data_IF_692539694959
#
_entry.id   IF_692539694959
#
_cell.length_a   1.000
_cell.length_b   1.000
_cell.length_c   1.000
_cell.angle_alpha   90.00
_cell.angle_beta   90.00
_cell.angle_gamma   90.00
#
_symmetry.space_group_name_H-M   'P 1'
#
loop_
_entity.id
_entity.type
_entity.pdbx_description
1 polymer ?
#
# COMPACT_ATOMS: atom_id res chain seq x y z
N UNK A 1 26.91 -13.00 -73.55
CA UNK A 1 25.90 -12.69 -71.81
C UNK A 1 26.28 -13.66 -70.87
N UNK A 2 27.00 -13.53 -69.69
CA UNK A 2 27.71 -14.23 -68.76
C UNK A 2 26.77 -14.90 -67.93
N UNK A 3 26.29 -15.92 -68.08
CA UNK A 3 25.05 -16.62 -66.81
C UNK A 3 25.91 -16.27 -65.15
N UNK A 4 25.61 -15.79 -64.15
CA UNK A 4 25.95 -15.70 -63.09
C UNK A 4 24.87 -16.83 -62.48
N UNK A 5 25.52 -17.95 -62.04
CA UNK A 5 25.18 -19.14 -61.27
C UNK A 5 25.11 -18.54 -59.75
N UNK A 6 23.87 -18.06 -59.25
CA UNK A 6 24.08 -18.14 -57.57
C UNK A 6 23.62 -19.29 -57.00
N UNK A 7 25.02 -19.21 -56.37
CA UNK A 7 25.29 -20.34 -55.38
C UNK A 7 24.42 -19.75 -54.67
N UNK A 8 23.23 -20.30 -53.86
CA UNK A 8 22.86 -19.99 -52.41
C UNK A 8 23.33 -20.89 -51.45
N UNK A 9 24.47 -19.88 -50.50
CA UNK A 9 25.46 -20.55 -49.71
C UNK A 9 24.13 -20.93 -48.70
N UNK A 10 23.78 -22.70 -47.98
CA UNK A 10 23.51 -22.98 -46.79
C UNK A 10 24.27 -22.36 -46.14
N UNK A 11 23.07 -21.34 -45.32
CA UNK A 11 23.49 -20.83 -43.74
C UNK A 11 22.88 -21.64 -42.66
N UNK A 12 23.98 -22.84 -42.69
CA UNK A 12 23.41 -23.94 -41.46
C UNK A 12 23.61 -23.15 -40.15
N UNK A 13 22.30 -22.39 -39.78
CA UNK A 13 21.93 -21.92 -38.25
C UNK A 13 22.46 -23.36 -37.79
N UNK A 14 23.65 -23.68 -36.45
CA UNK A 14 23.47 -25.27 -36.26
C UNK A 14 21.85 -24.76 -34.66
N UNK A 15 20.91 -25.09 -35.54
CA UNK A 15 19.69 -25.73 -34.68
C UNK A 15 20.30 -26.63 -33.72
N UNK A 16 20.39 -25.78 -32.84
CA UNK A 16 19.94 -27.28 -31.27
C UNK A 16 18.64 -28.03 -31.46
N UNK A 17 18.69 -28.97 -32.35
CA UNK A 17 18.05 -30.45 -31.82
C UNK A 17 18.01 -30.63 -30.51
N UNK A 18 16.56 -30.09 -30.08
CA UNK A 18 16.25 -30.52 -29.00
C UNK A 18 15.86 -31.83 -28.65
N UNK A 19 16.05 -32.56 -28.14
CA UNK A 19 15.56 -34.40 -28.33
C UNK A 19 14.30 -34.20 -27.42
N UNK A 20 13.19 -33.68 -28.43
CA UNK A 20 12.03 -33.85 -28.03
C UNK A 20 11.73 -35.36 -27.39
N UNK A 21 11.59 -35.48 -26.48
CA UNK A 21 10.74 -36.72 -26.40
C UNK A 21 9.69 -37.21 -26.05
N UNK A 22 8.83 -37.70 -26.75
CA UNK A 22 7.57 -37.81 -26.92
C UNK A 22 7.15 -39.12 -25.89
N UNK A 23 5.62 -38.83 -25.77
CA UNK A 23 5.31 -40.49 -24.94
C UNK A 23 3.65 -40.22 -24.40
N UNK A 24 3.45 -41.13 -23.49
CA UNK A 24 2.15 -41.09 -22.53
C UNK A 24 2.72 -40.81 -21.28
N UNK A 25 2.23 -40.40 -20.61
CA UNK A 25 2.09 -39.77 -19.09
C UNK A 25 0.70 -40.06 -18.60
N UNK A 26 0.75 -40.85 -17.02
CA UNK A 26 -0.34 -40.79 -16.41
C UNK A 26 -0.54 -39.03 -15.85
N UNK A 27 -1.95 -38.57 -15.54
CA UNK A 27 -2.32 -37.71 -15.34
C UNK A 27 -1.82 -37.13 -13.92
N UNK A 28 -1.95 -38.51 -12.92
CA UNK A 28 -1.25 -37.90 -11.35
C UNK A 28 -0.26 -37.81 -11.78
N UNK A 29 0.95 -38.16 -12.50
CA UNK A 29 1.95 -37.74 -12.19
C UNK A 29 2.79 -35.94 -12.46
N UNK A 30 1.67 -35.69 -13.20
CA UNK A 30 1.85 -34.35 -13.87
C UNK A 30 1.80 -33.15 -12.93
N UNK A 31 2.53 -31.84 -13.04
CA UNK A 31 2.23 -30.80 -12.14
C UNK A 31 2.04 -29.96 -12.56
N UNK A 32 0.93 -28.86 -11.83
CA UNK A 32 0.71 -27.32 -12.85
C UNK A 32 2.06 -26.66 -12.81
N UNK A 33 2.08 -25.79 -13.62
CA UNK A 33 3.55 -25.01 -13.34
C UNK A 33 3.32 -24.20 -12.68
N UNK A 34 3.69 -23.21 -11.27
CA UNK A 34 3.33 -22.33 -10.75
C UNK A 34 2.84 -20.76 -10.80
N UNK A 35 3.29 -20.50 -11.84
CA UNK A 35 2.99 -19.27 -12.39
C UNK A 35 1.80 -19.44 -13.65
N UNK A 36 1.40 -20.29 -13.64
CA UNK A 36 0.43 -20.51 -14.50
C UNK A 36 -1.25 -19.83 -14.41
N UNK A 37 -1.42 -19.73 -13.20
CA UNK A 37 -2.15 -19.04 -12.65
C UNK A 37 -2.19 -17.42 -12.68
N UNK A 38 -0.89 -16.71 -12.48
CA UNK A 38 -0.01 -15.62 -12.76
C UNK A 38 -0.53 -14.96 -14.02
N UNK A 39 -0.36 -15.88 -15.09
CA UNK A 39 -0.29 -15.11 -16.78
C UNK A 39 -1.80 -16.30 -17.13
N UNK A 40 -2.16 -16.91 -16.87
CA UNK A 40 -3.38 -17.16 -17.71
C UNK A 40 -4.55 -17.54 -16.53
N UNK A 41 -5.80 -16.96 -17.05
CA UNK A 41 -7.52 -17.85 -16.31
C UNK A 41 -7.75 -19.42 -16.72
N UNK A 42 -8.52 -20.24 -16.06
CA UNK A 42 -8.72 -21.17 -16.28
C UNK A 42 -10.03 -20.90 -17.39
N UNK A 43 -10.57 -21.91 -17.96
CA UNK A 43 -12.11 -21.79 -18.83
C UNK A 43 -13.27 -21.96 -17.82
N UNK A 44 -14.03 -21.33 -17.91
CA UNK A 44 -15.09 -21.24 -17.07
C UNK A 44 -16.58 -21.54 -18.31
N UNK A 45 -17.58 -21.54 -17.43
CA UNK A 45 -19.07 -21.58 -17.67
C UNK A 45 -19.48 -22.30 -19.38
N UNK A 46 -19.93 -21.92 -20.52
CA UNK A 46 -20.45 -22.22 -21.27
C UNK A 46 -18.97 -22.72 -22.81
N UNK A 47 -17.92 -21.95 -22.42
CA UNK A 47 -16.47 -21.86 -23.26
C UNK A 47 -15.64 -23.26 -22.42
N UNK A 48 -15.53 -23.75 -21.39
CA UNK A 48 -15.47 -24.89 -20.61
C UNK A 48 -16.57 -26.17 -21.19
N UNK A 49 -17.78 -25.90 -21.27
CA UNK A 49 -18.41 -27.11 -21.95
C UNK A 49 -18.28 -27.17 -22.79
N UNK A 50 -18.51 -26.22 -23.65
CA UNK A 50 -17.88 -26.70 -25.22
C UNK A 50 -16.78 -27.53 -25.07
N UNK A 51 -15.40 -27.17 -24.52
CA UNK A 51 -14.16 -27.23 -24.83
C UNK A 51 -14.24 -29.49 -24.45
N UNK A 52 -14.97 -28.91 -23.19
CA UNK A 52 -15.14 -30.57 -22.62
C UNK A 52 -15.98 -31.69 -23.37
N UNK A 53 -16.75 -31.10 -24.20
CA UNK A 53 -17.45 -31.88 -25.10
C UNK A 53 -16.48 -32.47 -26.55
N UNK A 54 -15.71 -31.21 -26.68
CA UNK A 54 -14.92 -31.35 -27.75
C UNK A 54 -13.38 -32.43 -27.18
N UNK A 55 -13.32 -32.25 -26.44
CA UNK A 55 -12.38 -33.83 -25.81
C UNK A 55 -12.89 -34.76 -25.77
N UNK A 56 -14.75 -34.84 -25.09
CA UNK A 56 -15.08 -36.19 -24.96
C UNK A 56 -15.34 -36.56 -26.06
N UNK A 57 -15.98 -35.74 -27.60
CA UNK A 57 -16.16 -36.46 -28.80
C UNK A 57 -14.92 -36.88 -30.00
N UNK A 58 -13.74 -35.98 -29.56
CA UNK A 58 -12.44 -35.89 -30.60
C UNK A 58 -11.13 -36.34 -29.53
N UNK A 59 -10.88 -36.88 -28.53
CA UNK A 59 -10.26 -36.67 -27.37
C UNK A 59 -9.05 -35.60 -27.78
N UNK A 60 -7.93 -36.08 -26.71
CA UNK A 60 -6.74 -34.96 -26.80
C UNK A 60 -6.19 -35.23 -28.06
N UNK A 61 -5.95 -34.00 -29.26
CA UNK A 61 -5.73 -34.29 -30.42
C UNK A 61 -3.82 -33.93 -30.40
N UNK A 62 -4.20 -32.98 -29.67
CA UNK A 62 -2.64 -32.32 -29.45
C UNK A 62 -2.11 -32.53 -28.33
N UNK A 63 -0.46 -32.85 -28.11
CA UNK A 63 0.38 -33.35 -27.20
C UNK A 63 0.42 -32.63 -26.33
N UNK A 64 0.60 -32.58 -24.91
CA UNK A 64 0.81 -31.39 -23.84
C UNK A 64 2.62 -31.10 -23.81
N UNK A 65 2.90 -30.03 -23.59
CA UNK A 65 4.73 -29.69 -23.43
C UNK A 65 4.67 -29.96 -21.69
N UNK A 66 5.84 -30.28 -21.28
CA UNK A 66 6.07 -31.02 -20.14
C UNK A 66 7.19 -30.31 -20.09
N UNK A 67 8.23 -30.36 -18.48
CA UNK A 67 9.44 -30.29 -17.99
C UNK A 67 9.79 -31.80 -17.84
N UNK A 68 11.34 -31.57 -17.95
CA UNK A 68 12.15 -32.90 -17.06
C UNK A 68 11.31 -33.19 -15.36
N UNK A 69 11.02 -32.44 -15.13
CA UNK A 69 10.41 -32.54 -13.96
C UNK A 69 8.99 -32.55 -14.30
N UNK A 70 8.17 -33.06 -14.75
CA UNK A 70 6.44 -33.08 -15.38
C UNK A 70 5.73 -32.22 -15.05
N UNK A 71 6.62 -31.05 -14.99
CA UNK A 71 6.07 -29.98 -14.61
C UNK A 71 5.11 -29.43 -16.43
N UNK A 72 3.84 -28.68 -16.08
CA UNK A 72 2.98 -28.35 -17.56
C UNK A 72 3.35 -27.04 -18.11
N UNK A 73 3.95 -27.29 -19.25
CA UNK A 73 4.44 -25.84 -19.93
C UNK A 73 2.99 -25.82 -20.91
N UNK A 74 2.40 -25.92 -21.62
CA UNK A 74 1.32 -26.00 -22.54
C UNK A 74 0.42 -27.19 -22.11
N UNK A 75 -0.81 -26.99 -22.20
CA UNK A 75 -1.95 -27.87 -22.10
C UNK A 75 -2.65 -28.18 -20.75
N UNK A 76 -2.84 -27.19 -19.72
CA UNK A 76 -3.08 -27.27 -18.13
C UNK A 76 -5.25 -27.22 -18.66
N UNK A 77 -5.68 -26.88 -19.57
CA UNK A 77 -6.80 -27.06 -19.74
C UNK A 77 -6.80 -28.23 -20.03
N UNK A 78 -6.10 -29.23 -21.21
CA UNK A 78 -6.48 -30.53 -21.20
C UNK A 78 -6.28 -31.24 -20.44
N UNK A 79 -5.23 -31.01 -19.50
CA UNK A 79 -4.95 -32.14 -18.61
C UNK A 79 -6.36 -31.76 -17.53
N UNK A 80 -6.72 -31.11 -17.45
CA UNK A 80 -8.16 -30.45 -16.19
C UNK A 80 -8.98 -31.10 -17.00
N UNK A 81 -9.16 -31.53 -18.54
CA UNK A 81 -10.26 -31.83 -18.93
C UNK A 81 -10.47 -33.45 -19.23
N UNK A 82 -9.46 -33.78 -19.30
CA UNK A 82 -8.87 -35.17 -19.20
C UNK A 82 -9.33 -35.78 -17.13
N UNK A 83 -8.93 -35.20 -16.36
CA UNK A 83 -8.88 -35.18 -15.16
C UNK A 83 -10.50 -35.63 -15.16
N UNK A 84 -11.28 -34.40 -15.65
CA UNK A 84 -12.78 -34.83 -15.35
C UNK A 84 -13.77 -35.43 -16.15
N UNK A 85 -13.16 -35.91 -17.41
CA UNK A 85 -13.45 -37.37 -17.90
C UNK A 85 -13.13 -38.42 -18.03
N UNK A 86 -12.29 -38.69 -16.60
CA UNK A 86 -11.66 -40.21 -16.18
C UNK A 86 -10.61 -40.35 -16.87
N UNK A 87 -9.96 -39.74 -17.86
CA UNK A 87 -9.14 -40.08 -18.83
C UNK A 87 -7.59 -40.20 -18.03
N UNK A 88 -6.84 -41.42 -18.01
CA UNK A 88 -5.60 -41.75 -17.56
C UNK A 88 -4.73 -41.18 -17.75
N UNK A 89 -4.71 -41.41 -19.19
CA UNK A 89 -3.52 -41.33 -19.48
C UNK A 89 -3.15 -39.89 -21.03
N UNK A 90 -2.15 -39.40 -21.22
CA UNK A 90 -2.13 -38.37 -22.08
C UNK A 90 -0.68 -38.20 -22.64
N UNK A 91 -0.53 -38.02 -23.97
CA UNK A 91 0.20 -37.21 -24.76
C UNK A 91 1.20 -36.30 -24.70
N UNK A 92 2.66 -36.56 -23.98
CA UNK A 92 3.19 -35.30 -23.90
C UNK A 92 4.53 -35.29 -25.08
N UNK A 93 4.75 -34.10 -24.74
CA UNK A 93 6.01 -33.73 -25.06
C UNK A 93 7.03 -33.13 -24.12
N UNK A 94 8.41 -33.70 -23.97
CA UNK A 94 9.16 -33.01 -22.84
C UNK A 94 10.11 -32.22 -23.49
N UNK A 95 10.39 -31.34 -22.80
CA UNK A 95 11.84 -30.41 -22.87
C UNK A 95 12.20 -30.05 -21.76
N UNK A 96 13.45 -29.99 -22.14
CA UNK A 96 14.50 -29.97 -20.77
C UNK A 96 14.64 -28.56 -20.57
N UNK A 97 14.48 -27.71 -19.19
CA UNK A 97 15.04 -26.02 -19.13
C UNK A 97 15.81 -26.42 -18.05
N UNK A 98 17.23 -25.48 -18.86
CA UNK A 98 18.38 -25.45 -17.72
C UNK A 98 18.14 -23.67 -17.06
N UNK A 99 17.32 -23.08 -17.75
CA UNK A 99 17.25 -21.41 -17.37
C UNK A 99 15.61 -21.41 -16.74
N UNK A 100 15.23 -20.97 -16.00
CA UNK A 100 13.83 -20.97 -15.70
C UNK A 100 12.92 -19.75 -16.55
N UNK A 101 14.09 -18.65 -17.00
CA UNK A 101 13.53 -17.47 -17.44
C UNK A 101 12.69 -17.99 -19.05
N UNK A 102 13.69 -18.93 -19.69
CA UNK A 102 13.17 -20.01 -20.97
C UNK A 102 12.14 -20.33 -20.53
N UNK A 103 11.98 -21.52 -19.37
CA UNK A 103 10.72 -22.30 -19.67
C UNK A 103 9.39 -20.93 -19.51
N UNK A 104 9.37 -20.13 -18.54
CA UNK A 104 7.95 -18.99 -18.26
C UNK A 104 7.96 -18.48 -19.68
N UNK A 105 9.14 -17.69 -20.64
CA UNK A 105 8.77 -17.51 -21.79
C UNK A 105 7.85 -18.52 -22.78
N UNK A 106 8.67 -19.92 -22.54
CA UNK A 106 7.95 -20.80 -23.54
C UNK A 106 6.31 -21.20 -22.84
N UNK A 107 6.05 -20.96 -21.82
CA UNK A 107 4.92 -21.29 -21.04
C UNK A 107 4.10 -20.13 -21.55
N UNK A 108 4.16 -18.63 -21.90
CA UNK A 108 3.62 -17.80 -22.12
C UNK A 108 3.52 -17.93 -23.78
N UNK A 109 4.65 -18.09 -24.67
CA UNK A 109 4.18 -17.86 -25.83
C UNK A 109 3.04 -19.25 -26.58
N UNK A 110 3.73 -20.07 -26.15
CA UNK A 110 2.96 -21.45 -26.43
C UNK A 110 1.25 -21.21 -25.87
N UNK A 111 0.84 -20.81 -24.96
CA UNK A 111 -0.23 -20.63 -24.74
C UNK A 111 -1.02 -18.84 -25.08
N UNK A 112 -0.18 -18.01 -25.83
CA UNK A 112 -0.58 -17.24 -26.32
C UNK A 112 -0.98 -17.43 -28.28
N UNK A 113 -0.22 -17.83 -28.77
CA UNK A 113 0.13 -19.01 -30.01
C UNK A 113 -1.45 -18.99 -30.17
N UNK A 114 -1.37 -20.17 -29.48
CA UNK A 114 -2.81 -21.44 -29.90
C UNK A 114 -4.42 -21.27 -29.36
N UNK A 115 -3.99 -19.59 -28.50
CA UNK A 115 -5.24 -19.46 -27.83
C UNK A 115 -6.23 -18.36 -29.08
N UNK A 116 -6.98 -19.04 -30.25
CA UNK A 116 -8.07 -18.86 -31.07
C UNK A 116 -8.70 -17.45 -30.44
N UNK A 117 -9.35 -17.70 -29.53
CA UNK A 117 -9.73 -17.33 -28.26
C UNK A 117 -9.01 -16.32 -27.08
N UNK A 118 -8.79 -15.30 -27.45
CA UNK A 118 -7.62 -14.54 -26.61
C UNK A 118 -7.77 -14.74 -25.00
N UNK A 119 -6.78 -14.29 -24.36
CA UNK A 119 -6.62 -14.15 -23.51
C UNK A 119 -7.52 -13.35 -22.99
N UNK A 120 -8.95 -13.40 -22.40
CA UNK A 120 -9.65 -12.41 -22.14
C UNK A 120 -9.92 -11.56 -20.99
N UNK A 121 -8.81 -12.22 -19.81
CA UNK A 121 -7.96 -10.85 -18.69
C UNK A 121 -6.58 -10.51 -19.63
N UNK A 122 -7.48 -8.91 -19.20
CA UNK A 122 -6.57 -7.96 -19.88
C UNK A 122 -4.88 -7.66 -19.46
N UNK A 123 -4.87 -7.77 -17.87
CA UNK A 123 -4.51 -7.50 -16.79
C UNK A 123 -3.44 -8.69 -17.18
N UNK A 124 -3.45 -9.47 -17.06
CA UNK A 124 -3.01 -11.34 -17.44
C UNK A 124 -1.76 -10.77 -18.51
N UNK A 125 -2.92 -10.55 -19.77
CA UNK A 125 -2.37 -10.36 -20.83
C UNK A 125 -1.28 -9.13 -21.06
N UNK A 126 -1.46 -8.43 -20.30
CA UNK A 126 -0.20 -7.62 -19.76
C UNK A 126 1.00 -7.75 -19.36
N UNK A 127 0.56 -8.47 -18.09
CA UNK A 127 1.87 -9.46 -17.45
C UNK A 127 2.89 -10.44 -18.54
N UNK A 128 1.91 -10.99 -19.59
CA UNK A 128 2.19 -11.72 -20.46
C UNK A 128 3.46 -10.52 -21.43
N UNK A 129 3.14 -9.80 -21.74
CA UNK A 129 3.72 -8.92 -22.58
C UNK A 129 4.45 -7.97 -21.99
N UNK A 130 4.47 -7.78 -20.37
CA UNK A 130 6.03 -6.80 -19.81
C UNK A 130 6.85 -8.40 -20.24
N UNK A 131 6.79 -9.52 -19.51
CA UNK A 131 7.11 -10.53 -18.99
C UNK A 131 8.64 -10.83 -20.91
N UNK A 132 7.48 -10.92 -21.88
CA UNK A 132 8.15 -10.73 -22.85
C UNK A 132 9.06 -9.94 -23.72
N UNK A 133 8.37 -8.78 -23.36
CA UNK A 133 9.51 -7.51 -23.41
C UNK A 133 11.00 -7.42 -22.80
N UNK A 134 10.43 -7.70 -21.60
CA UNK A 134 11.86 -7.84 -21.00
C UNK A 134 12.86 -8.81 -21.02
N UNK A 135 12.38 -10.47 -21.58
CA UNK A 135 12.81 -11.43 -22.12
C UNK A 135 13.46 -10.83 -23.52
N UNK A 136 13.01 -10.29 -24.25
CA UNK A 136 13.26 -10.10 -25.44
C UNK A 136 14.40 -8.93 -25.48
N UNK A 137 14.64 -7.97 -24.19
CA UNK A 137 15.28 -6.75 -24.13
C UNK A 137 14.61 -5.49 -25.14
N UNK A 138 13.26 -5.82 -25.06
CA UNK A 138 12.22 -4.57 -25.79
C UNK A 138 12.49 -3.04 -25.20
N UNK A 139 13.27 -2.58 -25.39
CA UNK A 139 13.17 -1.28 -24.77
C UNK A 139 12.72 0.36 -25.41
N UNK A 140 11.81 1.36 -25.35
CA UNK A 140 11.67 2.54 -25.86
C UNK A 140 12.52 3.35 -26.06
N UNK A 141 12.24 3.28 -27.63
CA UNK A 141 12.55 4.27 -28.12
C UNK A 141 14.10 4.86 -28.88
N UNK A 142 14.82 4.37 -29.46
CA UNK A 142 16.45 4.13 -30.01
C UNK A 142 16.31 4.14 -31.42
N UNK A 143 16.12 5.41 -32.40
CA UNK A 143 16.32 4.38 -33.85
C UNK A 143 17.42 3.48 -34.28
N UNK A 144 16.69 2.45 -34.00
CA UNK A 144 17.63 1.06 -34.32
C UNK A 144 18.18 0.86 -35.60
N UNK A 145 19.24 1.87 -35.99
CA UNK A 145 20.13 1.50 -37.34
C UNK A 145 21.33 0.27 -36.97
N UNK A 146 21.19 -0.16 -35.91
CA UNK A 146 22.13 -0.87 -35.39
C UNK A 146 21.83 -2.70 -35.49
N UNK A 147 22.65 -3.40 -36.22
CA UNK A 147 22.09 -5.38 -36.50
C UNK A 147 21.58 -5.18 -35.57
N UNK A 148 20.99 -6.36 -35.38
CA UNK A 148 19.90 -6.73 -34.36
C UNK A 148 21.38 -8.06 -33.52
N UNK A 149 21.08 -6.82 -32.37
CA UNK A 149 22.21 -7.25 -30.85
C UNK A 149 21.26 -8.54 -30.34
N UNK A 150 22.28 -9.42 -29.87
CA UNK A 150 22.14 -10.66 -29.26
C UNK A 150 21.57 -10.10 -27.24
N UNK A 151 20.72 -10.16 -26.73
CA UNK A 151 19.72 -9.66 -25.56
C UNK A 151 20.74 -10.67 -24.40
N UNK A 152 20.95 -10.00 -23.46
CA UNK A 152 21.11 -11.19 -22.28
C UNK A 152 21.07 -12.45 -22.05
N UNK A 153 19.80 -12.93 -22.80
CA UNK A 153 19.10 -13.75 -22.54
C UNK A 153 19.75 -15.04 -23.96
N UNK A 154 20.99 -14.40 -24.57
CA UNK A 154 20.79 -14.73 -26.07
C UNK A 154 20.27 -15.24 -27.44
N UNK A 155 19.38 -14.40 -27.02
CA UNK A 155 18.29 -14.05 -28.68
C UNK A 155 17.83 -12.72 -28.69
N UNK A 156 17.66 -12.77 -30.19
CA UNK A 156 17.96 -11.31 -31.40
C UNK A 156 16.57 -10.56 -30.36
N UNK A 157 17.10 -9.60 -30.61
CA UNK A 157 16.19 -8.11 -29.79
C UNK A 157 15.21 -7.83 -31.31
N UNK A 158 14.33 -8.17 -30.79
CA UNK A 158 12.88 -7.89 -31.57
C UNK A 158 11.74 -6.24 -31.38
N UNK A 159 11.51 -5.76 -32.14
CA UNK A 159 10.76 -4.83 -32.26
C UNK A 159 9.59 -4.99 -31.51
N UNK A 160 8.31 -4.14 -30.95
CA UNK A 160 6.91 -4.35 -30.36
C UNK A 160 6.40 -4.77 -31.05
N UNK A 161 6.51 -4.09 -32.27
CA UNK A 161 5.38 -4.82 -33.56
C UNK A 161 5.48 -6.18 -33.94
N UNK A 162 6.92 -6.85 -33.87
CA UNK A 162 7.44 -8.27 -34.33
C UNK A 162 6.84 -9.10 -33.02
N UNK A 163 6.84 -8.82 -31.66
CA UNK A 163 6.49 -9.16 -30.92
C UNK A 163 4.72 -9.27 -30.72
N UNK A 164 4.11 -8.30 -31.22
CA UNK A 164 2.51 -8.41 -31.34
C UNK A 164 2.02 -9.08 -32.17
N UNK A 165 2.86 -8.99 -33.20
CA UNK A 165 2.75 -9.83 -34.85
C UNK A 165 2.96 -11.43 -34.51
N UNK A 166 3.83 -11.56 -33.66
CA UNK A 166 4.20 -13.20 -33.22
C UNK A 166 2.77 -13.84 -32.32
N UNK A 167 2.63 -12.79 -31.24
CA UNK A 167 1.57 -13.29 -30.92
C UNK A 167 -0.03 -13.22 -30.96
N UNK A 168 -0.48 -12.65 -31.89
CA UNK A 168 -1.43 -12.71 -32.79
C UNK A 168 -2.31 -11.64 -32.44
N UNK A 169 -1.06 -10.93 -31.73
CA UNK A 169 -1.83 -9.42 -31.32
C UNK A 169 -1.25 -7.93 -32.19
N UNK A 170 -2.44 -6.46 -32.06
CA UNK A 170 -1.51 -5.36 -32.60
C UNK A 170 -1.36 -4.64 -31.33
N UNK A 171 -0.07 -3.84 -32.01
CA UNK A 171 0.76 -3.22 -31.42
C UNK A 171 -0.23 -2.42 -30.05
N UNK A 172 -1.86 -1.97 -30.64
CA UNK A 172 -2.37 -1.18 -29.96
C UNK A 172 -2.84 -1.90 -28.15
N UNK A 173 -3.01 -3.12 -28.68
CA UNK A 173 -4.03 -4.61 -27.51
C UNK A 173 -2.85 -4.61 -26.56
N UNK A 174 -1.38 -4.48 -27.43
CA UNK A 174 0.11 -5.08 -26.70
C UNK A 174 -0.06 -3.51 -25.65
N UNK A 175 0.05 -2.60 -25.86
CA UNK A 175 0.75 -1.28 -25.34
C UNK A 175 -0.91 -0.91 -23.89
N UNK A 176 -2.15 -1.23 -24.97
CA UNK A 176 -3.42 -1.37 -23.62
C UNK A 176 -3.29 -2.07 -22.64
N UNK A 177 -3.41 -2.98 -22.80
CA UNK A 177 -2.65 -4.73 -21.72
C UNK A 177 -1.64 -4.28 -20.61
N UNK A 178 -0.51 -3.27 -21.41
CA UNK A 178 0.63 -3.31 -20.25
C UNK A 178 0.22 -1.33 -20.06
N UNK A 179 -0.32 -1.01 -20.36
CA UNK A 179 -0.92 0.28 -19.33
C UNK A 179 -1.85 0.09 -17.97
N UNK A 180 -1.96 -1.12 -18.28
CA UNK A 180 -3.03 -1.59 -17.22
C UNK A 180 -2.59 -2.33 -16.29
N UNK A 181 -1.44 -2.78 -16.15
CA UNK A 181 -0.60 -3.56 -15.33
C UNK A 181 0.34 -2.23 -14.86
N UNK A 182 0.39 -1.15 -14.92
CA UNK A 182 0.59 0.19 -14.15
C UNK A 182 0.02 0.74 -13.84
N UNK A 183 -1.18 0.44 -13.54
CA UNK A 183 -2.14 0.79 -12.32
C UNK A 183 -2.60 0.82 -11.51
N UNK A 184 -3.31 1.50 -10.13
CA UNK A 184 -3.33 0.75 -8.95
C UNK A 184 -4.20 -0.39 -9.14
N UNK A 185 -4.28 -1.51 -7.61
CA UNK A 185 -4.52 -2.85 -7.66
C UNK A 185 -6.33 -2.65 -7.61
N UNK A 186 -6.89 -2.19 -7.25
CA UNK A 186 -8.04 -1.74 -7.61
C UNK A 186 -9.03 -1.68 -8.61
N UNK A 187 -8.24 -0.49 -9.58
CA UNK A 187 -8.36 -0.66 -10.97
C UNK A 187 -8.12 -1.82 -11.84
N UNK A 188 -7.34 -2.51 -11.90
CA UNK A 188 -6.79 -3.61 -11.91
C UNK A 188 -8.15 -4.84 -11.96
N UNK A 189 -8.49 -4.61 -10.78
CA UNK A 189 -9.49 -5.78 -10.72
C UNK A 189 -10.74 -5.04 -11.21
N UNK A 190 -11.07 -3.54 -10.99
CA UNK A 190 -12.32 -3.11 -11.75
C UNK A 190 -12.72 -3.48 -13.36
N UNK A 191 -11.30 -3.83 -13.96
CA UNK A 191 -11.10 -3.75 -15.85
C UNK A 191 -10.94 -5.75 -15.36
N UNK A 192 -10.27 -6.45 -15.03
CA UNK A 192 -10.61 -7.79 -15.15
C UNK A 192 -12.04 -8.29 -14.90
N UNK A 193 -12.75 -7.81 -13.74
CA UNK A 193 -14.55 -7.96 -13.30
C UNK A 193 -14.91 -7.66 -14.74
N UNK A 194 -14.95 -6.73 -15.44
CA UNK A 194 -15.45 -5.91 -16.61
C UNK A 194 -16.34 -4.73 -16.09
N UNK A 195 -16.00 -4.08 -15.06
CA UNK A 195 -16.99 -3.06 -14.39
C UNK A 195 -16.40 -2.10 -15.08
N UNK A 196 -15.22 -1.96 -15.91
CA UNK A 196 -14.58 -0.94 -16.38
C UNK A 196 -14.08 -1.54 -17.57
N UNK A 197 -14.09 -0.59 -19.19
CA UNK A 197 -13.32 -1.17 -19.96
C UNK A 197 -11.79 -1.00 -20.80
N UNK A 198 -11.10 -1.94 -20.88
CA UNK A 198 -9.90 -1.93 -20.90
C UNK A 198 -9.12 -0.60 -21.72
N UNK A 199 -10.22 -0.26 -22.43
CA UNK A 199 -9.58 1.15 -23.83
C UNK A 199 -9.56 2.38 -22.45
N UNK A 200 -10.98 2.04 -21.08
CA UNK A 200 -10.96 3.19 -20.61
C UNK A 200 -9.92 3.59 -19.49
N UNK A 201 -9.95 2.29 -19.11
CA UNK A 201 -8.42 2.20 -18.12
C UNK A 201 -7.32 2.70 -18.52
N UNK A 202 -6.82 2.27 -19.85
CA UNK A 202 -5.55 2.53 -20.72
C UNK A 202 -5.74 4.29 -21.63
N UNK A 203 -7.01 4.80 -22.24
CA UNK A 203 -6.79 6.14 -22.75
C UNK A 203 -7.06 7.12 -21.92
N UNK A 204 -7.92 6.91 -20.57
CA UNK A 204 -8.40 7.84 -19.77
C UNK A 204 -7.49 7.49 -18.16
N UNK A 205 -7.39 6.91 -17.35
CA UNK A 205 -6.90 6.54 -16.28
C UNK A 205 -5.30 6.57 -16.00
N UNK A 206 -4.72 5.67 -17.09
CA UNK A 206 -3.23 5.58 -17.46
C UNK A 206 -2.72 6.90 -17.52
N UNK A 207 -3.58 8.09 -18.27
CA UNK A 207 -2.85 9.05 -18.30
C UNK A 207 -3.27 10.39 -17.38
N UNK A 208 -3.63 9.74 -16.40
CA UNK A 208 -3.77 10.67 -15.14
C UNK A 208 -1.84 10.29 -14.24
N UNK A 209 -2.38 11.38 -13.34
CA UNK A 209 -0.74 11.19 -12.60
C UNK A 209 -1.04 10.08 -11.05
N UNK A 210 -0.04 9.14 -11.05
CA UNK A 210 -0.26 8.74 -9.78
C UNK A 210 -0.98 8.89 -8.68
N UNK A 211 -0.93 10.30 -8.19
CA UNK A 211 -1.63 10.80 -6.91
C UNK A 211 -3.49 10.48 -7.70
N UNK A 212 -3.53 10.75 -8.94
CA UNK A 212 -5.12 11.11 -9.33
C UNK A 212 -5.33 9.87 -9.48
N UNK A 213 -5.06 8.83 -9.93
CA UNK A 213 -4.94 7.34 -9.87
C UNK A 213 -5.37 6.42 -8.67
N UNK A 214 -4.57 6.63 -7.78
CA UNK A 214 -5.19 6.77 -6.01
C UNK A 214 -6.49 7.02 -5.93
N UNK A 215 -6.55 8.59 -5.98
CA UNK A 215 -7.80 8.82 -5.29
C UNK A 215 -9.12 8.63 -6.05
N UNK A 216 -9.09 8.38 -7.25
CA UNK A 216 -10.06 7.95 -8.36
C UNK A 216 -10.35 6.23 -8.12
N UNK A 217 -9.64 5.03 -7.88
CA UNK A 217 -9.64 4.36 -7.18
C UNK A 217 -10.40 4.11 -6.16
N UNK A 218 -9.69 5.02 -4.99
CA UNK A 218 -10.65 5.23 -3.99
C UNK A 218 -12.13 5.65 -3.67
N UNK A 219 -12.17 6.47 -5.09
CA UNK A 219 -13.59 6.91 -4.93
C UNK A 219 -14.37 5.79 -6.00
N UNK A 220 -14.07 4.91 -6.85
CA UNK A 220 -15.20 4.10 -8.12
C UNK A 220 -15.64 3.22 -7.15
N UNK A 221 -16.88 2.55 -7.53
CA UNK A 221 -18.10 1.94 -6.84
C UNK A 221 -17.26 0.43 -7.18
N UNK A 222 -17.21 -0.76 -6.24
CA UNK A 222 -16.35 -2.00 -6.82
C UNK A 222 -17.45 -3.03 -7.76
N UNK A 223 -18.69 -2.72 -7.47
CA UNK A 223 -19.61 -3.87 -8.24
C UNK A 223 -20.50 -2.97 -9.36
N UNK A 224 -20.30 -1.90 -9.64
CA UNK A 224 -21.35 -1.26 -10.50
C UNK A 224 -20.20 -1.16 -12.12
N UNK A 225 -21.01 -2.10 -13.13
CA UNK A 225 -20.39 -1.17 -14.75
C UNK A 225 -20.15 0.11 -14.84
N UNK A 226 -19.09 0.68 -14.86
CA UNK A 226 -18.96 2.02 -15.47
C UNK A 226 -18.88 2.08 -17.13
N UNK A 227 -19.53 3.18 -17.45
CA UNK A 227 -19.14 3.95 -18.62
C UNK A 227 -17.71 4.71 -18.91
N UNK A 228 -17.57 4.84 -20.01
CA UNK A 228 -16.40 5.79 -19.87
C UNK A 228 -17.16 6.87 -19.74
N UNK A 229 -18.14 7.40 -19.77
CA UNK A 229 -18.78 8.88 -19.57
C UNK A 229 -19.08 8.97 -18.04
N UNK A 230 -18.99 7.77 -17.04
CA UNK A 230 -19.08 7.81 -15.70
C UNK A 230 -17.78 7.82 -15.15
N UNK A 231 -16.64 7.65 -15.77
CA UNK A 231 -15.46 7.26 -14.89
C UNK A 231 -14.87 8.96 -15.42
N UNK A 232 -15.02 9.58 -16.58
CA UNK A 232 -14.95 10.89 -16.98
C UNK A 232 -15.38 11.97 -15.92
N UNK A 233 -16.69 11.70 -15.50
CA UNK A 233 -17.39 12.28 -14.45
C UNK A 233 -16.82 12.63 -12.75
N UNK A 234 -16.19 10.92 -12.62
CA UNK A 234 -15.96 10.69 -11.22
C UNK A 234 -14.29 11.80 -11.33
N UNK A 235 -13.38 11.66 -12.79
CA UNK A 235 -12.40 12.27 -12.74
C UNK A 235 -12.81 13.38 -12.53
N UNK A 236 -13.91 14.82 -13.54
CA UNK A 236 -13.83 15.97 -12.91
C UNK A 236 -14.36 16.30 -11.65
N UNK A 237 -14.83 15.43 -11.52
CA UNK A 237 -15.51 15.53 -9.63
C UNK A 237 -14.44 15.51 -8.80
N UNK A 238 -13.25 14.84 -8.91
CA UNK A 238 -12.04 14.88 -7.88
C UNK A 238 -11.29 16.42 -8.59
N UNK A 239 -11.21 16.71 -9.69
CA UNK A 239 -10.30 17.85 -9.87
C UNK A 239 -11.04 18.76 -9.76
N UNK A 240 -12.64 19.21 -9.57
CA UNK A 240 -13.14 20.18 -9.37
C UNK A 240 -12.97 19.99 -7.32
N UNK A 241 -13.30 19.05 -6.82
CA UNK A 241 -13.06 18.98 -5.19
C UNK A 241 -11.48 20.04 -4.81
N UNK A 242 -10.34 19.13 -5.67
CA UNK A 242 -9.21 19.60 -5.49
C UNK A 242 -8.85 20.87 -5.77
N UNK A 243 -9.48 21.80 -6.47
CA UNK A 243 -9.67 23.14 -6.82
C UNK A 243 -10.47 23.77 -5.31
N UNK A 244 -11.33 23.21 -4.68
CA UNK A 244 -12.07 23.94 -3.94
C UNK A 244 -11.26 23.30 -2.38
N UNK A 245 -10.87 22.43 -2.42
CA UNK A 245 -9.90 22.16 -1.18
C UNK A 245 -8.78 23.07 -1.66
N UNK A 246 -7.97 23.80 -2.76
CA UNK A 246 -7.11 24.32 -2.53
C UNK A 246 -7.61 26.05 -2.00
N UNK A 247 -8.68 26.21 -2.47
CA UNK A 247 -9.17 27.70 -2.24
C UNK A 247 -9.88 28.05 -0.73
N UNK A 248 -9.45 26.39 -0.14
CA UNK A 248 -10.43 26.66 1.35
C UNK A 248 -8.91 26.64 1.94
N UNK A 249 -7.97 25.87 1.43
CA UNK A 249 -6.62 25.64 2.47
C UNK A 249 -5.55 27.60 1.75
N UNK A 250 -6.22 27.99 0.82
CA UNK A 250 -5.42 29.42 1.38
C UNK A 250 -6.40 30.20 2.01
N UNK A 251 -7.53 30.25 2.20
CA UNK A 251 -8.89 30.76 3.11
C UNK A 251 -8.08 30.89 4.51
N UNK A 252 -7.81 29.52 4.64
CA UNK A 252 -7.60 28.65 6.01
C UNK A 252 -5.97 29.13 6.36
N UNK A 253 -5.09 29.59 5.74
CA UNK A 253 -3.87 30.16 6.04
C UNK A 253 -4.15 31.65 6.30
N UNK A 254 -4.88 32.62 5.10
CA UNK A 254 -5.07 33.64 5.53
C UNK A 254 -6.00 34.51 7.09
N UNK A 255 -6.94 33.54 7.37
CA UNK A 255 -7.46 33.36 8.32
C UNK A 255 -6.50 33.69 9.89
N UNK A 256 -5.65 32.39 9.48
CA UNK A 256 -4.50 32.29 11.14
C UNK A 256 -3.41 33.30 11.08
N UNK A 257 -3.20 34.07 9.69
CA UNK A 257 -2.44 35.22 9.92
C UNK A 257 -2.84 36.24 10.74
N UNK A 258 -4.11 36.27 9.87
CA UNK A 258 -5.28 37.63 10.26
C UNK A 258 -5.31 37.71 12.18
N UNK A 259 -5.56 36.26 12.79
CA UNK A 259 -5.73 35.86 14.05
C UNK A 259 -4.06 36.24 14.67
N UNK A 260 -3.25 35.90 13.89
CA UNK A 260 -2.57 36.24 14.99
C UNK A 260 -1.85 37.47 14.90
N UNK A 261 -2.15 38.19 14.20
CA UNK A 261 -2.13 39.81 13.98
C UNK A 261 -3.02 40.38 15.29
N UNK A 262 -4.15 39.93 15.13
CA UNK A 262 -5.59 40.01 16.43
C UNK A 262 -4.75 39.88 17.72
N UNK A 263 -4.05 38.64 17.59
CA UNK A 263 -3.51 38.12 19.10
C UNK A 263 -2.23 39.11 19.43
N UNK A 264 -1.61 39.67 18.40
CA UNK A 264 -0.09 40.44 18.43
C UNK A 264 -1.36 41.93 19.21
N UNK A 265 -1.64 42.00 18.57
CA UNK A 265 -2.42 43.86 18.85
C UNK A 265 -3.45 43.60 20.07
N UNK A 266 -3.56 42.55 20.50
CA UNK A 266 -4.43 42.11 21.76
C UNK A 266 -3.27 42.41 23.42
N UNK A 267 -2.16 42.19 23.01
CA UNK A 267 -1.25 41.58 23.50
C UNK A 267 -0.65 43.12 24.30
N UNK A 268 -0.64 43.83 22.91
CA UNK A 268 -0.28 45.44 22.87
C UNK A 268 -0.87 46.73 23.67
N UNK A 269 -2.68 46.00 23.50
CA UNK A 269 -3.38 46.51 24.37
C UNK A 269 -3.21 47.17 25.78
N UNK A 270 -2.95 48.05 26.27
CA UNK A 270 -3.07 48.35 27.59
C UNK A 270 -3.91 48.16 28.33
N UNK A 271 -4.27 47.19 29.46
CA UNK A 271 -5.46 47.08 30.67
C UNK A 271 -5.09 48.44 31.01
N UNK A 272 -7.14 49.30 31.19
CA UNK A 272 -6.57 50.81 31.91
C UNK A 272 -6.39 51.52 32.65
N UNK A 273 -5.69 52.09 33.34
CA UNK A 273 -5.03 52.46 34.22
C UNK A 273 -5.82 52.30 35.45
N UNK A 274 -5.45 51.42 36.78
CA UNK A 274 -6.48 51.47 37.63
C UNK A 274 -5.14 52.54 38.90
N UNK A 275 -5.78 53.49 39.54
CA UNK A 275 -5.20 53.98 40.43
C UNK A 275 -5.03 53.01 41.51
N UNK A 276 -3.85 52.64 42.05
CA UNK A 276 -3.74 51.50 42.99
C UNK A 276 -2.37 52.77 43.89
N UNK A 277 -3.26 53.07 45.15
CA UNK A 277 -2.26 53.07 45.95
C UNK A 277 -1.66 52.18 46.62
N UNK A 278 -0.10 52.26 46.43
CA UNK A 278 0.47 51.40 46.96
C UNK A 278 0.90 51.35 48.68
N UNK A 279 0.84 50.04 49.00
CA UNK A 279 1.59 50.57 51.34
C UNK A 279 2.93 50.47 50.90
N UNK A 280 3.92 51.32 51.86
CA UNK A 280 5.17 51.77 51.67
C UNK A 280 6.17 50.21 51.58
N UNK A 281 5.60 49.30 51.92
CA UNK A 281 6.35 47.79 51.87
C UNK A 281 6.65 47.20 50.50
N UNK A 282 5.76 47.61 49.49
CA UNK A 282 5.93 47.33 47.88
C UNK A 282 7.39 47.23 47.80
N UNK A 283 7.62 48.11 47.43
CA UNK A 283 8.78 48.06 46.44
C UNK A 283 9.95 46.92 47.21
N UNK A 284 9.82 47.02 48.95
CA UNK A 284 10.77 45.96 49.30
C UNK A 284 10.26 44.25 49.20
N UNK A 285 9.06 44.54 49.11
CA UNK A 285 8.42 43.22 48.77
C UNK A 285 8.52 42.10 47.22
N UNK A 286 8.40 43.52 46.66
CA UNK A 286 9.10 43.06 45.51
C UNK A 286 10.34 42.48 45.05
N UNK A 287 11.30 43.49 45.45
CA UNK A 287 12.66 43.28 45.72
C UNK A 287 13.00 41.93 46.07
N UNK A 288 12.33 41.61 47.06
CA UNK A 288 12.28 40.18 48.04
C UNK A 288 11.98 39.47 47.17
N UNK A 289 10.95 39.20 46.49
CA UNK A 289 9.91 38.08 45.45
C UNK A 289 11.70 37.89 44.61
N UNK A 290 11.58 38.85 43.65
CA UNK A 290 12.54 38.91 42.44
C UNK A 290 14.08 38.32 42.83
N UNK A 291 14.14 38.38 44.14
CA UNK A 291 15.16 37.79 44.60
C UNK A 291 15.37 36.45 44.65
N UNK A 292 14.04 35.98 45.29
CA UNK A 292 13.92 34.56 45.89
C UNK A 292 13.23 34.16 44.41
N UNK A 293 12.78 34.64 43.50
CA UNK A 293 13.26 34.28 41.63
C UNK A 293 14.02 33.69 41.20
N UNK A 294 14.64 34.70 41.70
CA UNK A 294 16.31 34.29 41.11
C UNK A 294 16.99 32.71 42.18
N UNK A 295 16.85 32.77 43.46
CA UNK A 295 17.15 31.70 43.98
C UNK A 295 16.68 30.52 43.77
N UNK A 296 15.30 30.67 43.52
CA UNK A 296 14.58 29.15 42.95
C UNK A 296 15.37 28.77 41.43
N UNK A 297 15.50 29.99 41.06
CA UNK A 297 15.97 29.06 39.56
C UNK A 297 17.30 28.61 39.17
N UNK A 298 17.76 29.11 40.20
CA UNK A 298 19.51 28.88 40.69
C UNK A 298 18.89 26.87 41.70
N UNK A 299 18.76 27.26 42.58
CA UNK A 299 18.22 26.04 43.48
C UNK A 299 17.31 24.93 42.71
N UNK A 300 16.48 25.25 41.25
CA UNK A 300 16.08 24.44 40.07
C UNK A 300 17.26 23.78 39.31
N UNK A 301 17.94 24.32 38.93
CA UNK A 301 19.02 24.42 37.83
C UNK A 301 19.97 23.16 38.96
N UNK A 302 20.46 23.59 39.66
CA UNK A 302 21.11 22.73 40.91
C UNK A 302 20.22 21.05 41.27
N UNK A 303 18.96 21.38 41.08
CA UNK A 303 18.06 19.93 41.70
C UNK A 303 18.25 19.27 40.22
N UNK A 304 18.00 20.01 39.27
CA UNK A 304 17.88 19.28 37.63
C UNK A 304 19.62 18.59 37.61
N UNK A 305 20.50 19.32 37.79
CA UNK A 305 21.81 18.59 37.74
C UNK A 305 22.43 17.67 38.35
N UNK A 306 21.52 17.56 39.66
CA UNK A 306 21.49 16.32 40.80
C UNK A 306 20.77 15.51 40.37
N UNK A 307 19.59 15.94 40.40
CA UNK A 307 18.89 14.33 39.50
C UNK A 307 19.60 13.76 38.20
N UNK A 308 20.00 14.46 37.72
CA UNK A 308 20.60 14.00 36.37
C UNK A 308 22.30 12.86 37.08
N UNK A 309 23.04 13.63 37.44
CA UNK A 309 23.85 12.81 38.29
C UNK A 309 23.48 11.76 39.41
N UNK A 310 22.09 11.63 39.55
CA UNK A 310 21.53 10.50 40.18
C UNK A 310 21.35 9.49 39.21
N UNK A 311 20.96 9.90 38.46
CA UNK A 311 20.61 8.90 36.76
C UNK A 311 21.76 8.33 36.24
N UNK A 312 22.99 9.05 36.08
CA UNK A 312 24.13 8.43 35.68
C UNK A 312 24.33 7.34 36.60
N UNK A 313 24.51 8.02 38.09
CA UNK A 313 24.91 6.64 39.26
C UNK A 313 24.43 5.55 38.98
N UNK A 314 22.40 6.07 39.07
CA UNK A 314 21.96 4.64 38.99
C UNK A 314 21.92 3.91 38.08
N UNK A 315 22.14 4.06 36.53
CA UNK A 315 22.66 3.45 35.44
C UNK A 315 23.98 2.99 35.87
N UNK A 316 24.39 2.95 36.50
CA UNK A 316 26.07 3.01 36.45
C UNK A 316 26.02 1.40 37.28
N UNK A 317 25.27 1.97 38.63
CA UNK A 317 24.83 0.86 39.52
C UNK A 317 24.27 -0.68 38.72
N UNK A 318 23.16 -0.10 37.69
CA UNK A 318 22.17 -0.87 37.32
C UNK A 318 23.18 -2.70 36.31
N UNK A 319 24.29 -1.54 35.86
CA UNK A 319 25.37 -2.15 35.00
C UNK A 319 25.96 -3.41 35.70
N UNK A 320 25.97 -3.23 37.17
CA UNK A 320 26.62 -3.75 38.01
C UNK A 320 26.01 -5.00 38.91
N UNK A 321 24.37 -4.59 39.02
CA UNK A 321 23.37 -5.69 39.58
C UNK A 321 22.61 -6.19 38.82
N UNK A 322 22.71 -6.85 37.73
CA UNK A 322 21.30 -7.85 36.57
C UNK A 322 21.46 -9.40 37.71
N UNK A 323 19.98 -9.12 38.69
CA UNK A 323 19.53 -10.12 38.60
C UNK A 323 18.59 -10.30 39.33
N UNK A 324 17.55 -10.05 39.49
CA UNK A 324 15.86 -10.65 39.36
C UNK A 324 14.89 -9.57 39.17
N UNK A 325 13.66 -10.69 38.50
CA UNK A 325 12.82 -9.64 37.77
C UNK A 325 11.47 -9.23 39.05
N UNK A 326 11.58 -9.71 40.36
CA UNK A 326 10.31 -9.34 41.24
C UNK A 326 11.13 -8.01 41.94
N UNK A 327 12.19 -7.32 42.21
CA UNK A 327 12.58 -6.13 41.97
C UNK A 327 12.14 -4.99 41.23
N UNK A 328 11.71 -5.27 40.12
CA UNK A 328 11.05 -4.69 38.77
C UNK A 328 10.03 -3.84 38.63
N UNK A 329 9.42 -5.01 39.17
CA UNK A 329 7.95 -4.41 39.29
C UNK A 329 7.32 -3.76 40.79
N UNK A 330 8.31 -3.95 41.78
CA UNK A 330 7.94 -2.83 42.87
C UNK A 330 8.16 -1.56 43.08
N UNK A 331 9.64 -1.39 42.13
CA UNK A 331 10.54 -0.21 41.58
C UNK A 331 9.12 1.02 40.36
N UNK A 332 8.19 -0.20 39.79
CA UNK A 332 7.83 0.25 38.74
C UNK A 332 6.67 1.06 39.22
N UNK A 333 6.03 0.50 40.35
CA UNK A 333 4.84 0.98 40.77
C UNK A 333 4.64 1.73 41.82
N UNK A 334 6.49 2.55 41.99
CA UNK A 334 6.49 3.31 43.12
C UNK A 334 6.69 4.23 42.02
N UNK A 335 7.17 4.30 40.64
CA UNK A 335 7.33 5.38 40.32
C UNK A 335 6.47 5.78 39.32
N UNK A 336 5.77 4.97 38.94
CA UNK A 336 4.29 4.95 38.26
C UNK A 336 3.20 5.50 39.44
N UNK A 337 3.20 5.33 40.70
CA UNK A 337 2.51 6.00 41.68
C UNK A 337 2.64 7.61 41.41
N UNK A 338 4.19 8.44 41.71
CA UNK A 338 4.76 9.29 41.59
C UNK A 338 4.39 10.15 40.31
N UNK A 339 4.49 9.80 39.04
CA UNK A 339 3.98 10.02 37.86
C UNK A 339 2.21 10.39 37.78
N UNK A 340 1.97 9.73 38.56
CA UNK A 340 0.21 9.92 38.30
C UNK A 340 -0.35 11.24 39.14
N UNK A 341 0.98 11.54 40.54
CA UNK A 341 0.66 12.12 41.53
C UNK A 341 1.04 14.23 40.69
N UNK A 342 2.02 13.45 39.99
CA UNK A 342 2.39 14.60 39.30
C UNK A 342 1.66 15.16 38.14
N UNK A 343 1.25 14.11 37.17
CA UNK A 343 0.27 14.35 35.78
C UNK A 343 -0.93 15.14 36.84
N UNK A 344 -1.31 14.37 37.70
CA UNK A 344 -2.98 14.74 38.65
C UNK A 344 -2.89 16.30 38.77
N UNK A 345 -1.44 16.54 39.20
CA UNK A 345 -1.07 17.97 39.84
C UNK A 345 -1.06 18.92 38.41
N UNK A 346 -0.37 18.75 37.73
CA UNK A 346 -0.34 19.46 36.16
C UNK A 346 -1.71 19.88 35.64
N UNK A 347 -2.72 18.45 35.65
CA UNK A 347 -3.75 18.56 35.15
C UNK A 347 -4.80 19.97 36.13
N UNK A 348 -4.68 19.49 37.54
CA UNK A 348 -5.42 20.57 38.48
C UNK A 348 -4.49 21.92 38.03
N UNK A 349 -3.37 22.62 37.84
CA UNK A 349 -2.99 23.70 37.86
C UNK A 349 -3.48 24.11 35.90
N UNK A 350 -3.55 23.54 35.16
CA UNK A 350 -3.67 23.76 33.58
C UNK A 350 -5.86 24.13 33.49
N UNK A 351 -6.64 23.29 34.77
CA UNK A 351 -8.15 23.17 34.68
C UNK A 351 -8.57 24.48 36.18
N UNK A 352 -7.53 24.62 37.27
CA UNK A 352 -7.81 25.42 38.04
C UNK A 352 -8.36 27.06 38.30
N UNK A 353 -7.79 27.50 37.19
CA UNK A 353 -7.76 29.22 36.32
C UNK A 353 -9.24 29.40 36.08
N UNK A 354 -10.21 27.97 35.74
CA UNK A 354 -11.43 28.11 34.98
C UNK A 354 -12.09 27.80 35.94
N UNK A 355 -12.44 27.72 37.48
CA UNK A 355 -13.02 27.31 38.61
C UNK A 355 -14.21 28.51 38.91
N UNK A 356 -13.43 29.77 38.50
CA UNK A 356 -14.61 30.93 38.45
C UNK A 356 -15.55 31.06 37.78
N UNK A 357 -15.98 30.50 36.70
CA UNK A 357 -16.68 30.16 36.26
C UNK A 357 -18.38 29.49 36.68
N UNK A 358 -17.63 28.63 37.82
CA UNK A 358 -18.94 28.25 38.78
C UNK A 358 -19.69 29.65 39.52
N UNK A 359 -19.30 30.66 39.80
CA UNK A 359 -19.96 31.67 39.98
C UNK A 359 -20.68 32.34 39.27
N UNK A 360 -20.37 31.78 37.98
CA UNK A 360 -21.37 32.92 36.89
C UNK A 360 -22.00 32.15 36.11
N UNK A 361 -21.90 30.55 36.56
CA UNK A 361 -22.59 29.71 35.78
C UNK A 361 -24.30 30.24 34.94
N UNK A 362 -25.11 30.71 35.95
CA UNK A 362 -26.32 30.54 35.67
C UNK A 362 -26.46 31.96 34.38
N UNK A 363 -25.35 32.61 34.43
CA UNK A 363 -25.57 33.67 33.17
C UNK A 363 -25.09 33.04 31.99
N UNK A 364 -24.55 31.60 31.43
CA UNK A 364 -24.05 30.53 30.16
C UNK A 364 -25.81 30.15 30.01
N UNK A 365 -25.73 30.32 28.35
CA UNK A 365 -26.42 29.68 27.94
C UNK A 365 -26.47 28.23 28.04
N UNK A 366 -27.75 27.66 27.59
CA UNK A 366 -28.08 25.99 28.39
C UNK A 366 -27.39 24.89 27.94
N UNK A 367 -26.84 24.85 26.78
CA UNK A 367 -25.93 23.72 26.37
C UNK A 367 -24.18 23.79 26.77
N UNK A 368 -23.79 25.44 27.11
CA UNK A 368 -22.85 25.44 27.43
C UNK A 368 -22.49 25.17 29.03
N UNK A 369 -23.64 25.24 30.03
CA UNK A 369 -24.00 25.04 31.55
C UNK A 369 -23.81 23.97 31.42
N UNK A 370 -24.53 22.79 30.51
CA UNK A 370 -24.72 21.67 30.48
C UNK A 370 -23.51 20.78 30.27
N UNK A 371 -22.75 21.10 29.30
CA UNK A 371 -21.62 20.93 29.18
C UNK A 371 -20.46 20.76 29.98
N UNK A 372 -20.39 22.05 30.84
CA UNK A 372 -19.85 22.21 31.72
C UNK A 372 -20.08 21.54 33.15
N UNK A 373 -21.05 21.22 33.84
CA UNK A 373 -21.69 20.38 34.34
C UNK A 373 -21.02 19.07 34.46
N UNK A 374 -21.52 18.32 32.98
CA UNK A 374 -21.18 17.60 32.71
C UNK A 374 -19.76 17.20 32.90
N UNK A 375 -18.29 17.75 32.25
CA UNK A 375 -17.08 17.08 32.47
C UNK A 375 -17.07 17.72 34.28
N UNK A 376 -17.54 18.09 34.89
CA UNK A 376 -17.28 18.41 36.52
C UNK A 376 -17.70 16.81 36.75
N UNK A 377 -18.70 16.91 36.43
CA UNK A 377 -18.92 15.86 37.27
C UNK A 377 -18.75 14.24 36.52
N UNK A 378 -18.24 14.18 35.33
CA UNK A 378 -17.47 13.05 35.37
C UNK A 378 -16.38 12.86 35.72
N UNK A 379 -15.11 13.84 35.94
CA UNK A 379 -13.77 14.16 36.59
C UNK A 379 -14.15 13.98 38.03
N UNK A 380 -15.13 14.16 39.04
CA UNK A 380 -15.56 13.56 39.92
C UNK A 380 -16.06 12.26 40.32
N UNK A 381 -16.73 12.08 39.10
CA UNK A 381 -17.30 10.40 39.63
C UNK A 381 -15.93 9.60 39.51
N UNK A 382 -15.42 9.65 38.44
CA UNK A 382 -13.90 8.88 38.07
C UNK A 382 -12.78 9.27 39.39
N UNK A 383 -12.73 10.31 40.00
CA UNK A 383 -11.51 10.35 41.25
C UNK A 383 -12.97 9.73 42.50
N UNK A 384 -13.82 9.68 42.42
CA UNK A 384 -14.79 9.12 43.56
C UNK A 384 -14.47 7.14 43.33
N UNK A 385 -14.56 6.48 42.20
CA UNK A 385 -14.28 5.46 41.88
C UNK A 385 -13.10 4.79 41.79
N UNK A 386 -11.64 5.81 41.73
CA UNK A 386 -10.81 5.66 42.56
C UNK A 386 -10.72 5.37 43.86
N UNK A 387 -11.31 6.68 44.90
CA UNK A 387 -10.90 6.85 46.01
C UNK A 387 -11.77 4.89 46.27
N UNK A 388 -12.86 4.44 46.04
CA UNK A 388 -13.85 3.83 46.26
C UNK A 388 -13.43 2.16 46.27
N UNK A 389 -12.65 2.49 45.23
CA UNK A 389 -11.51 1.33 45.13
C UNK A 389 -10.43 0.77 45.86
N UNK A 390 -9.40 2.28 46.09
CA UNK A 390 -8.63 1.90 47.25
C UNK A 390 -9.43 1.94 48.68
N UNK A 391 -10.84 1.97 48.98
CA UNK A 391 -11.20 1.84 50.41
C UNK A 391 -11.85 0.31 49.89
N UNK A 392 -12.24 0.24 49.40
CA UNK A 392 -12.62 -1.44 49.13
C UNK A 392 -11.07 -2.21 49.21
N UNK A 393 -10.07 -1.87 49.13
CA UNK A 393 -9.47 -2.88 49.30
C UNK A 393 -8.62 -3.04 50.76
N UNK A 394 -8.40 -1.88 51.38
CA UNK A 394 -7.95 -1.48 53.06
C UNK A 394 -8.91 -2.74 53.98
N UNK A 395 -10.67 -3.24 53.43
CA UNK A 395 -10.78 -4.33 54.17
C UNK A 395 -10.55 -5.28 54.29
N UNK A 396 -9.76 -5.74 54.00
CA UNK A 396 -9.53 -7.29 53.95
C UNK A 396 -8.30 -7.85 54.64
N UNK A 397 -7.71 -6.82 55.41
CA UNK A 397 -6.22 -6.92 56.63
C UNK A 397 -6.65 -6.10 58.10
N UNK A 398 -7.93 -7.00 58.52
CA UNK A 398 -7.99 -6.93 60.05
C UNK A 398 -7.71 -8.28 60.68
#
# INVERSE_FOLDING_TARGET
MSEVKLKFKKIETQEEQFLLKEGRIKISELKPHPQNNYYFDDMVDDVWDDFLQSVRTSGVTNAITITQDKTIISGHQRVRACNVLGIEEISYKMIEYTDEQKEIKDLIESNLKQRVAGNSNPVKLGRCFTFLKDYYGITHGGDRKSEKIKTANGVLEITQEELAAQCGYSVDVLQRAESITKLPQEIQDLVQEGNISPSTASRLIARLSPEEQEQLAASLPATKKLTQKQVQQYIRDISDRDVQIGEQANELVHLKQKNMELQSSLDKAQKPETITVYPDDYDKTKRENKERARDYEILNQEYQKRCQELRDLKEKMRGYEEKSPEKQFDEQLKDDTIFFCAKVSNFLKAVGGYAYLTEHIDGLPQEQRNGYIKAISSVGAWAQNILDCVNKGVTVYE
#
